data_IF_409253508074
#
_entry.id   IF_409253508074
#
_cell.length_a   1.000
_cell.length_b   1.000
_cell.length_c   1.000
_cell.angle_alpha   90.00
_cell.angle_beta   90.00
_cell.angle_gamma   90.00
#
_symmetry.space_group_name_H-M   'P 1'
#
loop_
_entity.id
_entity.type
_entity.pdbx_description
1 polymer ?
#
# COMPACT_ATOMS: atom_id res chain seq x y z
N UNK A 1 -23.34 6.81 -4.21
CA UNK A 1 -22.50 6.00 -3.08
C UNK A 1 -22.04 7.27 -2.07
N UNK A 2 -22.89 7.85 -0.59
CA UNK A 2 -22.34 9.09 -0.57
C UNK A 2 -21.46 8.88 0.83
N UNK A 3 -21.57 7.64 1.25
CA UNK A 3 -20.27 7.18 2.48
C UNK A 3 -19.09 7.60 2.25
N UNK A 4 -19.29 6.61 1.07
CA UNK A 4 -18.29 6.18 -0.18
C UNK A 4 -17.26 7.50 -0.52
N UNK A 5 -17.79 8.65 -1.15
CA UNK A 5 -17.63 10.05 -1.59
C UNK A 5 -17.16 10.77 -0.44
N UNK A 6 -17.55 10.77 0.76
CA UNK A 6 -17.16 11.53 1.91
C UNK A 6 -15.58 10.79 2.37
N UNK A 7 -15.58 9.25 2.69
CA UNK A 7 -14.64 8.81 3.03
C UNK A 7 -13.55 9.03 2.16
N UNK A 8 -13.70 8.96 0.52
CA UNK A 8 -12.25 9.40 -0.56
C UNK A 8 -12.43 10.36 -0.76
N UNK A 9 -12.86 12.10 -0.58
CA UNK A 9 -12.88 13.15 -0.53
C UNK A 9 -13.33 13.20 -2.30
N UNK A 10 -14.15 12.35 -2.56
CA UNK A 10 -14.77 12.32 -4.15
C UNK A 10 -15.90 13.53 -4.36
N UNK A 11 -16.02 14.60 -5.00
CA UNK A 11 -17.19 15.34 -5.64
C UNK A 11 -17.58 16.20 -4.22
N UNK A 12 -18.61 16.69 -4.77
CA UNK A 12 -19.27 17.91 -3.76
C UNK A 12 -20.46 17.06 -3.13
N UNK A 13 -19.76 16.77 -1.62
CA UNK A 13 -21.03 16.45 -0.90
C UNK A 13 -21.52 17.66 -0.04
N UNK A 14 -22.80 17.39 0.30
CA UNK A 14 -23.34 18.76 0.85
C UNK A 14 -22.84 18.89 2.35
N UNK A 15 -22.44 19.58 3.11
CA UNK A 15 -21.46 20.04 4.13
C UNK A 15 -22.63 19.48 5.41
N UNK A 16 -23.96 19.43 5.55
CA UNK A 16 -24.15 18.72 6.60
C UNK A 16 -24.57 17.32 6.60
N UNK A 17 -24.29 16.76 5.22
CA UNK A 17 -24.29 15.01 4.98
C UNK A 17 -22.58 14.69 5.25
N UNK A 18 -21.81 15.71 4.94
CA UNK A 18 -20.44 15.45 5.44
C UNK A 18 -20.57 15.35 7.05
N UNK A 19 -21.06 16.18 7.84
CA UNK A 19 -20.87 15.94 9.28
C UNK A 19 -21.28 15.09 9.55
N UNK A 20 -22.64 14.68 9.00
CA UNK A 20 -23.26 13.47 9.92
C UNK A 20 -22.46 11.85 9.57
N UNK A 21 -21.89 11.86 8.89
CA UNK A 21 -20.58 10.55 8.33
C UNK A 21 -19.49 10.60 8.77
N UNK A 22 -18.96 11.88 9.61
CA UNK A 22 -17.91 12.35 9.93
C UNK A 22 -18.01 11.43 11.62
N UNK A 23 -19.64 11.62 12.06
CA UNK A 23 -20.08 11.98 13.15
C UNK A 23 -19.85 10.18 13.56
N UNK A 24 -20.33 9.87 12.62
CA UNK A 24 -20.65 8.24 12.25
C UNK A 24 -19.66 7.33 12.65
N UNK A 25 -18.57 7.96 11.86
CA UNK A 25 -17.10 7.12 11.48
C UNK A 25 -16.87 7.12 13.16
N UNK A 26 -16.49 8.03 13.78
CA UNK A 26 -16.31 8.43 15.08
C UNK A 26 -16.73 7.91 16.23
N UNK A 27 -18.21 7.65 16.32
CA UNK A 27 -19.01 6.90 16.82
C UNK A 27 -19.07 5.20 16.67
N UNK A 28 -18.68 4.94 15.77
CA UNK A 28 -18.17 3.31 15.11
C UNK A 28 -17.13 3.26 15.68
N UNK A 29 -16.16 4.14 15.59
CA UNK A 29 -14.34 3.42 15.87
C UNK A 29 -14.27 3.09 13.99
N UNK A 30 -14.91 3.36 13.15
CA UNK A 30 -15.30 2.68 11.92
C UNK A 30 -13.68 3.36 11.22
N UNK A 31 -11.94 2.11 10.87
CA UNK A 31 -10.80 2.56 10.43
C UNK A 31 -11.33 2.20 8.94
N UNK A 32 -11.14 3.16 8.31
CA UNK A 32 -11.63 2.24 6.32
C UNK A 32 -10.24 1.20 6.06
N UNK A 33 -10.95 0.53 5.68
CA UNK A 33 -9.57 -0.92 5.54
C UNK A 33 -8.71 -0.36 3.87
N UNK A 34 -7.38 -0.62 4.00
CA UNK A 34 -6.49 -0.41 2.84
C UNK A 34 -6.89 -1.46 2.06
N UNK A 35 -6.92 -2.67 2.53
CA UNK A 35 -7.02 -3.95 1.51
C UNK A 35 -8.46 -3.74 0.90
N UNK A 36 -9.34 -3.17 1.10
CA UNK A 36 -10.86 -2.59 0.83
C UNK A 36 -10.78 -1.69 -0.72
N UNK A 37 -10.12 -1.13 -0.30
CA UNK A 37 -9.14 0.29 -1.15
C UNK A 37 -8.59 -0.44 -2.31
N UNK A 38 -7.62 -1.17 -1.61
CA UNK A 38 -6.74 -1.91 -3.12
C UNK A 38 -7.42 -2.69 -4.18
N UNK A 39 -8.58 -3.41 -3.66
CA UNK A 39 -9.33 -4.23 -4.18
C UNK A 39 -9.69 -3.68 -5.23
N UNK A 40 -10.84 -2.46 -4.91
CA UNK A 40 -11.30 -1.81 -6.21
C UNK A 40 -10.58 -1.04 -7.34
N UNK A 41 -8.87 -0.65 -6.51
CA UNK A 41 -8.34 -0.24 -7.87
C UNK A 41 -7.70 -0.79 -8.25
N UNK A 42 -7.51 -1.55 -8.34
CA UNK A 42 -6.45 -3.27 -8.65
C UNK A 42 -5.23 -3.02 -8.50
N UNK A 43 -4.62 -2.05 -7.91
CA UNK A 43 -3.47 -1.07 -6.94
C UNK A 43 -3.12 -0.92 -6.10
N UNK A 44 -2.75 -2.10 -5.28
CA UNK A 44 -1.78 -1.98 -4.21
C UNK A 44 -0.75 -0.71 -4.07
N UNK A 45 -0.68 0.27 -3.48
CA UNK A 45 0.21 1.26 -3.69
C UNK A 45 1.82 0.47 -3.17
N UNK A 46 2.01 -0.20 -3.45
CA UNK A 46 2.62 -2.04 -3.26
C UNK A 46 4.08 -1.75 -4.02
N UNK A 47 5.10 -1.87 -3.70
CA UNK A 47 6.30 -2.57 -4.53
C UNK A 47 6.89 -3.45 -4.30
N UNK A 48 7.27 -4.47 -4.94
CA UNK A 48 7.69 -5.74 -5.10
C UNK A 48 9.70 -5.06 -4.97
N UNK A 49 10.31 -5.44 -4.43
CA UNK A 49 12.06 -5.27 -4.22
C UNK A 49 12.78 -6.47 -4.35
N UNK A 50 13.22 -7.17 -5.28
CA UNK A 50 13.52 -9.33 -5.41
C UNK A 50 14.75 -8.77 -5.43
N UNK A 51 15.45 -9.33 -4.64
CA UNK A 51 16.93 -9.37 -4.37
C UNK A 51 17.45 -10.37 -4.20
N UNK A 52 19.03 -10.49 -4.80
CA UNK A 52 19.76 -11.57 -4.76
C UNK A 52 19.95 -12.80 -3.54
N UNK A 53 20.93 -11.42 -3.04
CA UNK A 53 21.15 -11.59 -1.19
C UNK A 53 21.20 -10.28 -0.20
N UNK A 54 21.05 -10.41 0.55
CA UNK A 54 20.50 -9.44 1.98
C UNK A 54 21.90 -9.38 2.70
N UNK A 55 22.50 -10.20 2.28
CA UNK A 55 23.46 -10.37 3.85
C UNK A 55 24.88 -9.18 3.00
N UNK A 56 24.79 -9.13 1.67
CA UNK A 56 25.73 -8.28 1.17
C UNK A 56 24.96 -6.97 1.10
N UNK A 57 26.07 -5.97 1.78
CA UNK A 57 25.88 -4.99 2.53
C UNK A 57 25.49 -3.81 1.09
N UNK A 58 26.14 -4.41 -0.12
CA UNK A 58 25.80 -3.32 -1.59
C UNK A 58 24.11 -3.70 -1.28
N UNK A 59 23.66 -4.43 -1.68
CA UNK A 59 22.18 -4.90 -1.62
C UNK A 59 21.41 -4.16 -0.49
N UNK A 60 21.73 -3.99 0.84
CA UNK A 60 20.98 -3.17 1.82
C UNK A 60 21.14 -1.83 1.58
N UNK A 61 22.07 -1.12 1.12
CA UNK A 61 22.26 0.29 0.42
C UNK A 61 21.04 0.51 -0.52
N UNK A 62 21.25 -0.29 -1.56
CA UNK A 62 20.22 0.07 -2.34
C UNK A 62 18.85 -0.30 -1.82
N UNK A 63 18.41 -1.24 -1.32
CA UNK A 63 17.00 -1.40 -0.43
C UNK A 63 16.79 -0.11 -0.28
N UNK A 64 17.80 0.35 1.29
CA UNK A 64 17.11 1.70 2.18
C UNK A 64 17.21 2.57 0.82
N UNK A 65 17.30 2.86 -0.41
CA UNK A 65 17.12 4.37 -0.56
C UNK A 65 16.15 3.83 -1.47
N UNK A 66 16.05 2.53 -2.10
CA UNK A 66 14.27 2.36 -2.70
C UNK A 66 13.41 2.67 -2.00
N UNK A 67 13.53 2.31 -0.87
CA UNK A 67 12.77 2.26 0.46
C UNK A 67 12.18 3.89 0.91
N UNK A 68 13.45 4.37 1.01
CA UNK A 68 13.10 5.83 1.12
C UNK A 68 12.35 6.60 -0.23
N UNK A 69 12.46 6.38 -1.00
CA UNK A 69 11.93 6.97 -2.67
C UNK A 69 10.65 6.84 -2.31
N UNK A 70 10.37 5.23 -2.31
CA UNK A 70 9.19 5.12 -2.33
C UNK A 70 8.55 5.32 -2.00
N UNK A 71 8.40 5.73 -0.04
CA UNK A 71 7.59 6.01 1.11
C UNK A 71 7.99 7.19 0.56
N UNK A 72 8.45 8.34 0.53
CA UNK A 72 8.36 9.83 -0.34
C UNK A 72 7.42 9.93 -1.30
N UNK A 73 6.67 8.76 -1.73
CA UNK A 73 6.16 8.76 -3.05
C UNK A 73 4.55 8.12 -2.61
N UNK A 74 4.29 7.44 -1.18
CA UNK A 74 3.37 6.79 -0.53
C UNK A 74 3.19 5.48 -0.57
N UNK A 75 4.19 4.76 -1.66
CA UNK A 75 4.47 3.37 -1.75
C UNK A 75 4.79 2.63 -0.63
N UNK A 76 4.66 1.92 -0.22
CA UNK A 76 5.05 -0.01 0.66
C UNK A 76 6.32 -0.57 -0.09
N UNK A 77 7.16 -1.06 0.48
CA UNK A 77 8.01 -1.90 -0.09
C UNK A 77 8.04 -2.99 0.56
N UNK A 78 7.81 -4.48 -0.39
CA UNK A 78 8.29 -5.77 0.14
C UNK A 78 9.61 -6.31 -0.28
N UNK A 79 10.26 -6.23 0.15
CA UNK A 79 11.63 -7.32 0.73
C UNK A 79 11.49 -8.44 -0.09
N UNK A 80 12.11 -9.13 -1.18
CA UNK A 80 11.90 -10.53 -1.25
C UNK A 80 13.70 -10.90 -1.66
N UNK A 81 14.02 -11.45 -0.79
CA UNK A 81 14.87 -11.92 -1.13
C UNK A 81 15.54 -13.43 -2.15
N UNK A 82 15.92 -13.62 -2.47
CA UNK A 82 16.17 -14.67 -3.24
C UNK A 82 17.12 -16.24 -3.63
N UNK A 83 18.22 -15.42 -2.39
CA UNK A 83 19.32 -16.28 -1.42
C UNK A 83 19.83 -17.22 -3.32
N UNK A 84 20.34 -15.84 -4.37
CA UNK A 84 20.63 -16.67 -5.72
C UNK A 84 19.64 -18.13 -5.91
N UNK A 85 18.67 -18.23 -5.64
CA UNK A 85 18.18 -19.14 -6.23
C UNK A 85 16.73 -19.05 -6.73
N UNK A 86 17.12 -19.59 -8.50
CA UNK A 86 16.15 -19.46 -9.46
C UNK A 86 15.08 -19.78 -9.41
N UNK A 87 14.48 -21.00 -7.86
CA UNK A 87 13.42 -21.43 -7.62
C UNK A 87 12.32 -20.63 -7.22
N UNK A 88 13.12 -20.04 -5.87
CA UNK A 88 12.72 -18.69 -5.22
C UNK A 88 12.05 -17.27 -5.91
N UNK A 89 13.39 -17.30 -6.95
CA UNK A 89 12.87 -15.60 -7.42
C UNK A 89 11.63 -16.24 -8.61
N UNK A 90 11.22 -17.61 -9.02
CA UNK A 90 10.17 -17.82 -9.61
C UNK A 90 8.89 -17.27 -9.36
N UNK A 91 8.73 -17.81 -7.95
CA UNK A 91 7.91 -17.90 -6.83
C UNK A 91 7.29 -16.76 -6.19
N UNK A 92 8.13 -15.67 -6.27
CA UNK A 92 8.25 -14.07 -6.44
C UNK A 92 7.67 -13.44 -7.30
N UNK A 93 7.44 -13.99 -8.36
CA UNK A 93 7.49 -13.14 -9.42
C UNK A 93 5.77 -14.05 -9.80
N UNK A 94 4.85 -15.00 -9.04
CA UNK A 94 3.95 -15.23 -9.31
C UNK A 94 2.88 -14.92 -8.25
N UNK A 95 3.86 -14.22 -6.99
CA UNK A 95 3.11 -13.53 -6.07
C UNK A 95 2.66 -12.20 -6.11
N UNK A 96 3.13 -11.38 -7.20
CA UNK A 96 3.79 -9.92 -7.38
C UNK A 96 2.45 -9.70 -8.39
#
# INVERSE_FOLDING_TARGET
MTVSRVLNRVGNVNPATQQRVEQAIEELGYVPSGVAKSLRSKRTNSLALILPDIQNAFWTTVARGVEDAAQSHGYSVFLCNTDENPAKQLRYLDVV
#
